data_IF_530200418896
#
_entry.id   IF_530200418896
#
_cell.length_a   1.000
_cell.length_b   1.000
_cell.length_c   1.000
_cell.angle_alpha   90.00
_cell.angle_beta   90.00
_cell.angle_gamma   90.00
#
_symmetry.space_group_name_H-M   'P 1'
#
loop_
_entity.id
_entity.type
_entity.pdbx_description
1 polymer ?
#
# COMPACT_ATOMS: atom_id res chain seq x y z
N UNK A 1 -35.64 -29.40 39.79
CA UNK A 1 -34.36 -28.59 39.76
C UNK A 1 -34.49 -27.78 39.03
N UNK A 2 -32.80 -27.22 38.58
CA UNK A 2 -33.13 -26.18 37.62
C UNK A 2 -31.98 -26.66 36.76
N UNK A 3 -31.88 -26.89 35.85
CA UNK A 3 -30.97 -27.52 34.53
C UNK A 3 -29.68 -26.18 34.37
N UNK A 4 -28.24 -26.52 35.19
CA UNK A 4 -27.51 -25.71 35.04
C UNK A 4 -27.64 -25.33 33.56
N UNK A 5 -26.95 -24.35 32.88
CA UNK A 5 -25.92 -24.16 31.52
C UNK A 5 -24.58 -24.24 32.02
N UNK A 6 -24.16 -25.34 31.34
CA UNK A 6 -23.04 -25.62 31.03
C UNK A 6 -22.72 -24.30 30.51
N UNK A 7 -21.30 -23.70 30.86
CA UNK A 7 -20.80 -22.70 30.36
C UNK A 7 -19.99 -23.34 29.32
N UNK A 8 -20.27 -23.48 27.81
CA UNK A 8 -19.27 -23.77 26.72
C UNK A 8 -17.92 -23.41 27.07
N UNK A 9 -16.62 -24.68 26.92
CA UNK A 9 -15.19 -23.69 27.20
C UNK A 9 -15.14 -22.69 26.00
N UNK A 10 -14.18 -22.11 26.56
CA UNK A 10 -13.65 -20.64 26.66
C UNK A 10 -12.94 -20.54 25.06
N UNK A 11 -11.96 -21.76 24.45
CA UNK A 11 -11.27 -22.47 23.49
C UNK A 11 -11.76 -22.24 22.17
N UNK A 12 -13.05 -22.57 22.39
CA UNK A 12 -14.53 -21.98 20.86
C UNK A 12 -14.15 -21.08 20.34
N UNK A 13 -13.76 -19.82 21.27
CA UNK A 13 -14.43 -18.59 20.55
C UNK A 13 -13.38 -18.05 20.08
N UNK A 14 -12.24 -17.85 21.09
CA UNK A 14 -10.41 -17.05 20.67
C UNK A 14 -10.16 -17.37 18.68
N UNK A 15 -10.12 -18.64 18.83
CA UNK A 15 -9.74 -18.77 17.12
C UNK A 15 -10.88 -18.26 16.17
N UNK A 16 -11.92 -18.13 16.09
CA UNK A 16 -12.81 -16.45 15.61
C UNK A 16 -12.05 -15.46 15.56
N UNK A 17 -11.86 -14.81 16.53
CA UNK A 17 -11.22 -13.78 16.86
C UNK A 17 -10.18 -13.48 15.71
N UNK A 18 -8.81 -14.65 15.76
CA UNK A 18 -8.00 -14.81 15.08
C UNK A 18 -8.25 -14.39 13.02
N UNK A 19 -9.43 -15.45 13.14
CA UNK A 19 -9.89 -15.61 11.75
C UNK A 19 -10.57 -14.38 11.34
N UNK A 20 -11.25 -12.97 12.42
CA UNK A 20 -11.76 -11.53 11.89
C UNK A 20 -10.63 -10.91 11.94
N UNK A 21 -9.63 -11.23 12.60
CA UNK A 21 -8.31 -10.61 12.94
C UNK A 21 -7.83 -10.51 11.28
N UNK A 22 -7.71 -11.67 10.56
CA UNK A 22 -7.33 -11.63 9.15
C UNK A 22 -8.12 -11.13 7.78
N UNK A 23 -9.56 -11.59 8.22
CA UNK A 23 -10.54 -10.74 7.16
C UNK A 23 -10.59 -9.57 7.37
N UNK A 24 -10.34 -8.39 8.32
CA UNK A 24 -10.01 -7.09 8.59
C UNK A 24 -9.08 -6.84 7.62
N UNK A 25 -7.77 -7.35 8.39
CA UNK A 25 -6.77 -7.34 7.43
C UNK A 25 -6.76 -7.42 6.02
N UNK A 26 -6.81 -8.57 5.33
CA UNK A 26 -7.62 -9.12 4.16
C UNK A 26 -8.10 -8.02 3.28
N UNK A 27 -8.42 -7.03 3.80
CA UNK A 27 -9.25 -5.71 3.00
C UNK A 27 -8.50 -4.74 2.98
N UNK A 28 -7.14 -4.58 3.53
CA UNK A 28 -6.33 -3.36 4.01
C UNK A 28 -4.98 -3.91 3.02
N UNK A 29 -4.48 -5.06 3.15
CA UNK A 29 -3.28 -5.50 2.81
C UNK A 29 -3.03 -6.09 1.22
N UNK A 30 -2.49 -5.30 0.63
CA UNK A 30 -1.49 -5.97 -0.50
C UNK A 30 -0.54 -6.30 -0.39
N UNK A 31 0.39 -7.69 -0.75
CA UNK A 31 1.76 -7.96 -0.82
C UNK A 31 1.86 -9.15 -1.80
N UNK A 32 2.80 -8.92 -2.12
CA UNK A 32 3.57 -10.38 -2.93
C UNK A 32 4.46 -11.23 -2.21
N UNK A 33 4.33 -11.84 -3.23
CA UNK A 33 5.22 -13.66 -2.29
C UNK A 33 6.83 -13.20 -3.31
N UNK A 34 8.32 -13.57 -2.13
CA UNK A 34 8.76 -13.57 -2.30
C UNK A 34 9.07 -15.04 -2.56
N UNK A 35 10.24 -15.29 -3.71
CA UNK A 35 10.55 -16.95 -4.21
C UNK A 35 12.13 -16.60 -4.64
N UNK A 36 12.95 -17.57 -4.75
CA UNK A 36 14.53 -17.41 -4.90
C UNK A 36 14.41 -18.54 -6.31
N UNK A 37 15.83 -17.88 -7.10
CA UNK A 37 16.22 -18.67 -8.16
C UNK A 37 17.66 -19.46 -7.49
N UNK A 38 18.15 -20.17 -8.14
CA UNK A 38 19.46 -20.66 -8.33
C UNK A 38 20.25 -20.44 -9.33
N UNK A 39 21.36 -20.17 -9.61
CA UNK A 39 22.40 -20.05 -10.67
C UNK A 39 23.23 -21.07 -11.41
N UNK A 40 23.43 -21.00 -12.90
CA UNK A 40 24.60 -21.79 -13.49
C UNK A 40 24.79 -22.52 -14.40
N UNK A 41 25.76 -22.61 -15.40
CA UNK A 41 26.86 -21.53 -15.78
C UNK A 41 27.13 -21.61 -17.40
N UNK A 42 27.28 -20.40 -17.91
CA UNK A 42 28.73 -19.80 -18.80
C UNK A 42 28.13 -20.60 -20.17
N UNK A 43 29.13 -20.47 -21.38
CA UNK A 43 30.53 -19.81 -21.64
C UNK A 43 30.25 -18.72 -22.71
N UNK A 44 31.30 -17.74 -23.03
CA UNK A 44 31.67 -16.84 -24.02
C UNK A 44 31.74 -17.48 -25.52
N UNK A 45 31.93 -16.49 -26.42
CA UNK A 45 32.98 -16.03 -27.04
C UNK A 45 32.42 -14.83 -27.97
N UNK A 46 34.19 -14.32 -28.30
CA UNK A 46 34.01 -12.84 -29.26
C UNK A 46 34.11 -13.42 -30.47
N UNK A 47 34.16 -12.58 -31.72
CA UNK A 47 34.34 -11.39 -32.02
C UNK A 47 33.14 -10.69 -33.22
N UNK A 48 33.27 -9.92 -34.02
CA UNK A 48 34.29 -8.90 -34.90
C UNK A 48 33.88 -7.66 -34.60
N UNK A 49 34.31 -6.66 -35.27
CA UNK A 49 34.15 -5.45 -35.41
C UNK A 49 33.69 -4.77 -37.13
N UNK A 50 33.12 -3.60 -37.16
CA UNK A 50 33.16 -2.91 -38.84
C UNK A 50 32.59 -1.93 -38.32
N UNK A 51 33.27 -0.76 -38.67
CA UNK A 51 33.28 1.08 -38.53
C UNK A 51 31.91 0.90 -39.93
N UNK A 52 31.19 2.20 -40.35
CA UNK A 52 30.69 3.49 -39.18
C UNK A 52 29.61 4.06 -39.99
N UNK A 53 28.66 4.67 -39.07
CA UNK A 53 29.33 6.58 -39.12
C UNK A 53 29.03 6.85 -38.10
N UNK A 54 29.58 7.80 -37.99
CA UNK A 54 30.06 9.13 -36.27
C UNK A 54 27.98 9.79 -36.13
N UNK A 55 27.22 9.13 -34.96
CA UNK A 55 26.55 9.68 -34.64
C UNK A 55 27.12 10.33 -33.56
N UNK A 56 26.24 11.56 -33.11
CA UNK A 56 26.48 12.28 -31.90
C UNK A 56 26.60 11.26 -30.83
N UNK A 57 27.39 11.07 -29.87
CA UNK A 57 27.22 10.50 -28.44
C UNK A 57 26.11 10.78 -27.83
N UNK A 58 24.72 10.25 -27.54
CA UNK A 58 23.91 10.79 -26.41
C UNK A 58 24.80 11.34 -25.23
N UNK A 59 24.61 12.68 -24.68
CA UNK A 59 24.85 12.93 -23.50
C UNK A 59 24.45 11.45 -22.24
N UNK A 60 25.46 11.26 -21.31
CA UNK A 60 24.98 10.72 -20.63
C UNK A 60 24.16 11.12 -19.27
N UNK A 61 23.55 12.67 -19.53
CA UNK A 61 22.78 13.38 -18.43
C UNK A 61 20.94 12.59 -19.23
N UNK A 62 21.15 12.72 -20.51
CA UNK A 62 20.02 12.27 -21.18
C UNK A 62 19.45 10.84 -20.91
N UNK A 63 20.18 9.70 -20.56
CA UNK A 63 20.34 8.17 -20.05
C UNK A 63 19.56 7.96 -18.79
N UNK A 64 20.19 9.34 -17.52
CA UNK A 64 19.55 9.05 -16.24
C UNK A 64 18.07 9.37 -16.21
N UNK A 65 17.10 8.92 -16.30
CA UNK A 65 15.45 9.41 -16.64
C UNK A 65 15.16 10.09 -14.93
N UNK A 66 14.42 11.27 -15.43
CA UNK A 66 13.90 11.53 -13.97
C UNK A 66 12.65 12.07 -14.34
N UNK A 67 11.11 11.80 -13.28
CA UNK A 67 10.15 12.49 -13.86
C UNK A 67 9.35 12.22 -12.64
N UNK A 68 8.23 13.05 -12.68
CA UNK A 68 7.06 13.39 -11.43
C UNK A 68 5.37 13.48 -12.25
N UNK A 69 4.59 12.47 -11.81
CA UNK A 69 3.48 12.09 -12.02
C UNK A 69 2.67 13.48 -11.01
N UNK A 70 1.42 13.91 -12.08
CA UNK A 70 0.61 14.51 -11.24
C UNK A 70 -0.66 14.05 -11.93
N UNK A 71 -1.89 13.89 -10.47
CA UNK A 71 -3.34 13.63 -10.97
C UNK A 71 -3.79 14.85 -10.28
N UNK A 72 -4.96 15.49 -11.19
CA UNK A 72 -6.08 16.71 -10.93
C UNK A 72 -7.60 15.49 -11.35
N UNK A 73 -8.12 16.09 -10.11
CA UNK A 73 -9.54 15.36 -10.70
C UNK A 73 -10.42 16.65 -10.98
N UNK A 74 -10.96 16.82 -12.15
CA UNK A 74 -11.97 17.79 -12.89
C UNK A 74 -13.22 17.34 -13.58
N UNK A 75 -14.46 17.38 -13.54
CA UNK A 75 -15.88 17.64 -14.14
C UNK A 75 -16.14 15.83 -14.19
N UNK A 76 -15.89 14.77 -13.52
CA UNK A 76 -15.64 13.67 -13.39
C UNK A 76 -14.35 13.19 -14.09
N UNK A 77 -13.52 13.67 -14.80
CA UNK A 77 -12.42 13.00 -14.90
C UNK A 77 -10.96 13.48 -14.22
N UNK A 78 -9.80 12.36 -14.83
CA UNK A 78 -8.88 12.13 -14.22
C UNK A 78 -7.70 12.71 -14.73
N UNK A 79 -6.77 14.26 -14.97
CA UNK A 79 -5.85 14.46 -15.74
C UNK A 79 -4.60 14.30 -15.03
N UNK A 80 -4.10 12.77 -15.83
CA UNK A 80 -2.74 13.14 -15.76
C UNK A 80 -1.56 13.66 -16.21
N UNK A 81 -0.78 14.38 -15.73
CA UNK A 81 0.75 14.87 -16.15
C UNK A 81 1.57 14.37 -15.62
N UNK A 82 2.17 13.67 -16.47
CA UNK A 82 3.85 13.56 -16.66
C UNK A 82 4.66 14.25 -16.45
N UNK A 83 5.94 14.49 -16.22
CA UNK A 83 6.85 16.01 -16.75
C UNK A 83 8.03 14.99 -16.03
N UNK A 84 8.76 14.93 -17.33
CA UNK A 84 9.97 14.11 -17.28
C UNK A 84 11.20 14.60 -18.39
N UNK A 85 12.52 14.50 -18.26
CA UNK A 85 13.44 14.43 -19.03
C UNK A 85 13.37 13.22 -20.36
N UNK A 86 12.65 12.09 -20.25
CA UNK A 86 12.65 11.14 -21.22
C UNK A 86 12.37 12.12 -22.49
N UNK A 87 12.88 11.49 -23.24
CA UNK A 87 12.73 12.06 -25.42
C UNK A 87 11.05 11.85 -25.73
N UNK A 88 11.24 12.53 -26.56
CA UNK A 88 9.98 13.11 -26.94
C UNK A 88 9.56 12.15 -28.06
N UNK A 89 8.31 11.03 -27.71
CA UNK A 89 7.98 10.19 -28.30
C UNK A 89 8.45 8.74 -27.34
N UNK A 90 8.85 8.90 -26.08
CA UNK A 90 9.32 8.00 -25.07
C UNK A 90 7.05 8.03 -24.42
N UNK A 91 6.69 6.60 -24.23
CA UNK A 91 5.10 6.26 -24.02
C UNK A 91 5.58 5.75 -22.50
N UNK A 92 4.81 6.50 -21.68
CA UNK A 92 4.41 5.46 -19.97
C UNK A 92 3.34 5.18 -20.66
N UNK A 93 3.05 3.92 -20.17
CA UNK A 93 1.55 3.49 -19.06
C UNK A 93 1.51 4.14 -18.36
N UNK A 94 0.28 4.45 -18.27
CA UNK A 94 -0.26 5.09 -16.98
C UNK A 94 -1.61 5.04 -16.62
N UNK A 95 -1.45 4.59 -15.32
CA UNK A 95 -2.77 3.70 -14.64
C UNK A 95 -3.15 4.37 -13.37
N UNK A 96 -4.71 4.89 -13.41
CA UNK A 96 -4.99 5.27 -12.04
C UNK A 96 -6.03 4.15 -11.24
N UNK A 97 -6.09 3.66 -10.13
CA UNK A 97 -6.79 3.01 -9.28
C UNK A 97 -6.95 2.54 -8.10
N UNK A 98 -8.28 2.77 -7.89
CA UNK A 98 -9.43 2.59 -6.67
C UNK A 98 -8.85 1.50 -5.86
N UNK A 99 -9.90 1.62 -4.25
CA UNK A 99 -9.60 0.71 -3.58
C UNK A 99 -9.87 -0.78 -3.12
N UNK A 100 -10.67 -1.10 -4.74
CA UNK A 100 -11.54 -1.87 -5.28
C UNK A 100 -10.68 -2.75 -6.25
N UNK A 101 -9.41 -1.95 -6.60
CA UNK A 101 -8.46 -2.68 -7.91
C UNK A 101 -9.42 -2.06 -9.43
N UNK A 102 -9.87 -1.32 -9.19
CA UNK A 102 -10.66 -0.78 -10.45
C UNK A 102 -9.74 0.00 -10.80
N UNK A 103 -9.64 -0.12 -12.47
CA UNK A 103 -8.54 0.45 -13.13
C UNK A 103 -8.99 1.44 -14.33
N UNK A 104 -8.28 2.52 -14.45
CA UNK A 104 -8.17 3.21 -15.69
C UNK A 104 -6.37 3.20 -16.34
N UNK A 105 -6.66 2.75 -17.32
CA UNK A 105 -4.84 3.06 -18.17
C UNK A 105 -4.77 3.02 -19.61
N UNK A 106 -4.34 3.66 -19.77
CA UNK A 106 -3.92 4.21 -21.10
C UNK A 106 -2.22 4.10 -21.60
N UNK A 107 -1.84 4.35 -23.05
CA UNK A 107 -0.31 4.65 -23.33
C UNK A 107 -0.22 6.34 -23.34
N UNK A 108 0.52 6.88 -22.87
CA UNK A 108 1.04 8.02 -23.20
C UNK A 108 2.25 8.78 -23.27
N UNK A 109 2.24 9.19 -24.85
CA UNK A 109 3.35 9.47 -25.43
C UNK A 109 3.98 10.90 -24.63
N UNK A 110 5.66 11.04 -24.14
CA UNK A 110 6.03 12.28 -24.31
C UNK A 110 6.44 13.43 -25.27
N UNK A 111 6.16 14.63 -25.13
CA UNK A 111 6.12 15.85 -26.00
C UNK A 111 6.36 16.96 -25.22
N UNK A 112 7.73 17.53 -25.75
CA UNK A 112 8.36 19.05 -25.04
C UNK A 112 8.44 18.61 -23.60
N UNK A 113 9.32 17.67 -23.25
CA UNK A 113 9.20 16.96 -21.65
C UNK A 113 8.00 16.55 -20.88
N UNK A 114 6.72 16.88 -21.21
CA UNK A 114 5.50 16.13 -20.67
C UNK A 114 4.64 15.07 -21.52
N UNK A 115 3.78 14.14 -20.66
CA UNK A 115 2.96 13.09 -21.27
C UNK A 115 1.40 13.62 -20.43
N UNK A 116 0.29 14.33 -21.35
CA UNK A 116 -0.63 14.13 -20.79
C UNK A 116 -1.88 13.63 -21.05
N UNK A 117 -3.05 13.04 -20.04
CA UNK A 117 -4.15 12.50 -20.64
C UNK A 117 -5.05 13.17 -19.54
N UNK A 118 -6.51 12.90 -20.12
CA UNK A 118 -7.92 12.79 -19.60
C UNK A 118 -8.05 11.36 -19.78
N UNK A 119 -8.47 10.65 -18.31
CA UNK A 119 -9.60 9.42 -18.18
C UNK A 119 -10.72 9.79 -17.53
N UNK A 120 -11.34 9.33 -18.30
CA UNK A 120 -12.91 9.29 -17.82
C UNK A 120 -13.15 8.23 -16.29
N UNK A 121 -13.52 8.72 -15.37
CA UNK A 121 -13.61 8.25 -14.21
C UNK A 121 -14.98 7.56 -13.75
N UNK A 122 -14.70 6.32 -13.92
CA UNK A 122 -16.48 5.40 -13.93
C UNK A 122 -17.23 6.30 -12.70
N UNK A 123 -18.10 6.60 -12.51
CA UNK A 123 -19.18 7.10 -11.79
C UNK A 123 -19.70 5.99 -10.40
N UNK A 124 -18.95 4.60 -10.80
CA UNK A 124 -19.19 3.27 -9.74
C UNK A 124 -18.32 3.60 -9.04
N UNK A 125 -17.15 3.89 -9.24
CA UNK A 125 -15.93 4.22 -7.94
C UNK A 125 -16.41 5.02 -6.72
N UNK A 126 -16.32 4.56 -5.68
CA UNK A 126 -16.42 5.34 -4.41
C UNK A 126 -15.54 6.64 -4.21
N UNK A 127 -15.92 7.33 -3.36
CA UNK A 127 -14.84 8.73 -2.72
C UNK A 127 -14.00 7.95 -1.89
N UNK A 128 -12.69 8.63 -1.61
CA UNK A 128 -11.63 7.81 -1.11
C UNK A 128 -10.45 8.66 -1.77
N UNK A 129 -9.26 7.76 -1.57
CA UNK A 129 -7.26 7.76 -2.13
C UNK A 129 -7.42 6.57 -2.99
N UNK A 130 -6.78 7.36 -4.37
CA UNK A 130 -6.91 6.64 -5.49
C UNK A 130 -5.37 6.76 -5.37
N UNK A 131 -4.95 5.36 -6.68
CA UNK A 131 -3.68 5.10 -6.35
C UNK A 131 -3.12 5.29 -8.28
N UNK A 132 -2.67 6.63 -8.45
CA UNK A 132 -1.83 6.51 -9.77
C UNK A 132 -0.34 6.22 -9.88
N UNK A 133 -0.26 5.22 -11.10
CA UNK A 133 1.01 5.00 -11.22
C UNK A 133 1.55 5.03 -12.95
N UNK A 134 2.97 5.36 -12.81
CA UNK A 134 3.29 5.74 -14.55
C UNK A 134 4.69 5.44 -14.36
N UNK A 135 4.78 4.07 -15.70
CA UNK A 135 5.82 3.43 -16.05
C UNK A 135 6.31 3.42 -17.38
N UNK A 136 7.45 3.93 -17.87
CA UNK A 136 8.12 3.13 -19.79
C UNK A 136 8.76 2.10 -19.54
N UNK A 137 7.87 1.00 -19.62
CA UNK A 137 8.15 -0.44 -20.22
C UNK A 137 8.88 -0.65 -21.53
N UNK A 138 9.80 -1.11 -21.66
CA UNK A 138 10.44 -1.79 -22.20
C UNK A 138 10.08 -3.02 -22.88
N UNK A 139 9.65 -4.10 -22.15
CA UNK A 139 9.27 -5.50 -22.17
C UNK A 139 7.73 -5.41 -22.66
N UNK A 140 7.18 -5.09 -23.99
CA UNK A 140 6.01 -5.02 -24.21
C UNK A 140 5.81 -5.33 -25.40
N UNK A 141 5.71 -6.61 -25.87
CA UNK A 141 5.60 -6.80 -27.63
C UNK A 141 4.63 -6.32 -28.24
N UNK A 142 3.25 -5.97 -27.63
CA UNK A 142 1.86 -5.44 -28.22
C UNK A 142 2.43 -3.91 -28.34
N UNK A 143 3.08 -3.33 -27.06
CA UNK A 143 3.04 -1.77 -26.88
C UNK A 143 4.35 -1.67 -26.88
N UNK A 144 5.21 -1.67 -28.26
CA UNK A 144 7.10 -1.18 -27.86
C UNK A 144 7.38 0.18 -27.79
N UNK A 145 8.53 0.19 -27.22
CA UNK A 145 8.96 1.50 -27.36
C UNK A 145 9.01 2.40 -28.79
N UNK A 146 9.34 3.40 -29.51
CA UNK A 146 9.07 3.46 -30.83
C UNK A 146 10.60 3.91 -31.08
N UNK A 147 10.88 3.34 -32.42
CA UNK A 147 12.19 3.14 -32.61
C UNK A 147 13.53 4.01 -32.25
N UNK A 148 13.37 5.24 -32.70
CA UNK A 148 14.20 6.21 -31.75
C UNK A 148 14.39 6.45 -30.03
N UNK A 149 13.76 6.35 -30.02
CA UNK A 149 13.57 5.76 -28.12
C UNK A 149 14.67 4.27 -28.11
N UNK A 150 14.48 3.29 -28.38
CA UNK A 150 15.24 2.44 -28.71
C UNK A 150 16.50 2.51 -28.91
N UNK A 151 16.62 2.82 -30.01
CA UNK A 151 17.95 3.60 -30.34
C UNK A 151 19.17 4.11 -29.05
N UNK A 152 17.97 5.05 -28.26
CA UNK A 152 18.65 5.52 -27.14
C UNK A 152 18.66 5.15 -26.44
N UNK A 153 17.42 4.12 -25.77
CA UNK A 153 17.79 3.76 -24.47
C UNK A 153 18.28 2.17 -24.33
N UNK A 154 17.76 1.34 -25.77
CA UNK A 154 17.87 0.42 -25.50
C UNK A 154 17.17 -0.70 -26.18
N UNK A 155 17.12 -1.76 -26.87
CA UNK A 155 15.56 -2.17 -27.48
C UNK A 155 14.70 -2.64 -26.12
N UNK A 156 15.33 -3.13 -24.80
CA UNK A 156 15.38 -3.65 -23.63
C UNK A 156 15.04 -2.54 -22.42
N UNK A 157 15.42 -1.43 -22.98
CA UNK A 157 15.82 -0.65 -21.41
C UNK A 157 17.63 -1.01 -21.66
N UNK A 158 18.05 -1.13 -22.05
CA UNK A 158 19.82 -1.61 -21.12
C UNK A 158 20.83 -0.56 -21.06
N UNK A 159 20.46 0.64 -21.58
CA UNK A 159 21.36 1.29 -21.39
C UNK A 159 20.51 2.78 -20.48
N UNK A 160 19.42 2.73 -19.52
CA UNK A 160 19.00 3.40 -18.51
C UNK A 160 19.54 3.28 -17.75
N UNK A 161 19.36 4.86 -17.07
CA UNK A 161 19.95 4.81 -15.77
C UNK A 161 19.20 5.76 -15.01
N UNK A 162 19.56 5.91 -13.13
CA UNK A 162 18.53 6.68 -12.40
C UNK A 162 18.04 5.50 -11.16
N UNK A 163 17.25 6.81 -10.70
CA UNK A 163 16.65 6.37 -9.62
C UNK A 163 15.26 5.93 -8.77
N UNK A 164 15.12 6.00 -10.53
CA UNK A 164 13.84 5.10 -10.70
C UNK A 164 13.40 3.62 -11.73
N UNK A 165 14.72 3.12 -12.31
CA UNK A 165 15.04 1.86 -13.03
C UNK A 165 15.08 0.99 -12.55
N UNK A 166 13.97 -0.11 -12.67
CA UNK A 166 13.28 -1.59 -11.95
C UNK A 166 13.87 -2.34 -13.60
N UNK A 167 14.78 -3.63 -12.88
CA UNK A 167 15.02 -4.41 -13.93
C UNK A 167 14.03 -5.65 -14.40
N UNK A 168 14.01 -5.90 -16.05
CA UNK A 168 12.42 -6.29 -16.54
C UNK A 168 12.99 -7.60 -16.74
N UNK A 169 12.01 -8.29 -17.60
CA UNK A 169 12.30 -9.90 -17.98
C UNK A 169 13.29 -10.05 -19.11
N UNK A 170 14.02 -9.08 -20.02
CA UNK A 170 14.55 -9.89 -21.19
C UNK A 170 15.76 -8.85 -20.83
N UNK A 171 17.02 -9.08 -20.00
CA UNK A 171 18.05 -8.57 -19.70
C UNK A 171 18.23 -6.61 -19.73
N UNK A 172 17.34 -5.87 -19.32
CA UNK A 172 17.06 -4.47 -19.12
C UNK A 172 16.59 -4.16 -17.91
N UNK A 173 15.77 -2.46 -18.74
CA UNK A 173 15.20 -1.79 -17.50
C UNK A 173 13.59 -1.15 -17.89
N UNK A 174 13.26 -1.05 -17.39
CA UNK A 174 12.10 -0.27 -17.30
C UNK A 174 12.50 1.09 -16.63
N UNK A 175 11.33 2.19 -16.71
CA UNK A 175 11.20 3.12 -16.09
C UNK A 175 9.87 3.04 -14.78
N UNK A 176 10.03 3.41 -13.21
CA UNK A 176 8.81 3.11 -12.74
C UNK A 176 8.49 5.08 -11.82
N UNK A 177 7.93 5.38 -12.30
CA UNK A 177 8.26 6.98 -11.31
C UNK A 177 7.67 6.52 -10.37
N UNK A 178 6.90 7.41 -9.12
CA UNK A 178 6.94 7.74 -7.70
C UNK A 178 5.26 7.45 -7.67
N UNK A 179 4.69 6.15 -7.23
CA UNK A 179 3.63 6.28 -7.17
C UNK A 179 2.39 7.42 -6.22
N UNK A 180 1.57 8.23 -6.64
CA UNK A 180 0.63 9.19 -5.92
C UNK A 180 -0.61 8.70 -5.90
N UNK A 181 -0.52 8.93 -4.21
CA UNK A 181 -2.05 8.56 -4.04
C UNK A 181 -2.80 9.98 -3.90
N UNK A 182 -3.63 10.21 -4.29
CA UNK A 182 -4.68 11.39 -5.00
C UNK A 182 -6.27 11.16 -4.18
N UNK A 183 -6.38 12.53 -3.58
CA UNK A 183 -7.98 12.28 -3.20
C UNK A 183 -9.22 12.57 -4.54
N UNK A 184 -10.28 11.85 -4.46
CA UNK A 184 -11.44 11.68 -5.15
C UNK A 184 -12.59 11.56 -4.32
N UNK A 185 -13.77 12.73 -5.03
CA UNK A 185 -13.60 13.49 -6.06
C UNK A 185 -12.69 15.11 -5.39
N UNK A 186 -12.53 15.15 -4.15
CA UNK A 186 -12.11 15.96 -3.85
C UNK A 186 -10.84 15.36 -2.52
N UNK A 187 -10.22 16.44 -1.73
CA UNK A 187 -9.85 16.06 -0.62
C UNK A 187 -10.49 15.93 0.87
N UNK A 188 -11.84 16.78 0.90
CA UNK A 188 -12.97 16.81 2.27
C UNK A 188 -13.56 15.54 2.17
N UNK A 189 -14.39 14.97 0.71
CA UNK A 189 -14.93 13.71 0.61
C UNK A 189 -14.02 12.34 0.56
N UNK A 190 -12.87 12.52 0.49
CA UNK A 190 -11.90 11.77 0.27
C UNK A 190 -11.83 11.57 1.89
N UNK A 191 -10.91 11.75 2.58
CA UNK A 191 -10.91 11.97 4.24
C UNK A 191 -12.65 11.35 4.50
N UNK A 192 -13.61 12.20 4.71
CA UNK A 192 -14.94 11.74 5.55
C UNK A 192 -15.03 10.47 4.84
N UNK A 193 -15.19 10.05 3.79
CA UNK A 193 -15.00 8.60 3.93
C UNK A 193 -14.03 7.99 4.38
N UNK A 194 -12.67 7.98 3.91
CA UNK A 194 -11.95 7.19 4.98
C UNK A 194 -12.37 7.09 6.51
N UNK A 195 -12.41 8.39 6.74
CA UNK A 195 -13.29 8.66 8.51
C UNK A 195 -14.48 7.27 8.72
N UNK A 196 -15.37 8.01 7.93
CA UNK A 196 -16.70 6.55 8.09
C UNK A 196 -15.78 5.19 7.64
N UNK A 197 -15.08 4.72 6.63
CA UNK A 197 -14.75 3.51 6.72
C UNK A 197 -13.39 2.46 7.84
N UNK A 198 -12.53 4.09 8.42
CA UNK A 198 -12.05 3.72 9.57
C UNK A 198 -13.14 3.33 11.20
N UNK A 199 -13.94 4.23 11.19
CA UNK A 199 -15.16 4.54 12.24
C UNK A 199 -16.08 2.85 12.40
N UNK A 200 -16.03 2.63 11.23
CA UNK A 200 -17.20 1.42 10.79
C UNK A 200 -16.17 0.23 11.26
N UNK A 201 -15.26 -0.18 10.76
CA UNK A 201 -13.98 -0.88 11.19
C UNK A 201 -13.91 -1.62 12.83
N UNK A 202 -13.24 0.07 13.18
CA UNK A 202 -13.56 -0.17 14.89
C UNK A 202 -14.68 -0.66 15.42
N UNK A 203 -16.05 -0.86 14.94
CA UNK A 203 -17.61 -0.59 15.48
C UNK A 203 -17.62 -2.30 14.97
N UNK A 204 -17.26 -2.56 13.90
CA UNK A 204 -17.12 -3.87 13.54
C UNK A 204 -16.08 -4.90 14.10
N UNK A 205 -15.11 -4.20 14.62
CA UNK A 205 -13.86 -5.09 15.28
C UNK A 205 -14.61 -5.28 16.89
N UNK A 206 -15.14 -4.24 17.62
CA UNK A 206 -16.19 -4.48 18.84
C UNK A 206 -16.71 -5.51 18.52
N UNK A 207 -17.76 -5.56 17.54
CA UNK A 207 -19.24 -6.53 17.83
C UNK A 207 -18.46 -7.61 17.14
N UNK A 208 -17.66 -7.84 16.47
CA UNK A 208 -17.17 -9.23 16.29
C UNK A 208 -16.39 -10.04 17.69
N UNK A 209 -15.82 -9.23 18.45
CA UNK A 209 -15.47 -9.62 19.58
C UNK A 209 -16.32 -10.28 20.44
N UNK A 210 -17.53 -10.29 20.55
CA UNK A 210 -18.50 -10.86 21.17
C UNK A 210 -18.54 -10.09 22.62
N UNK A 211 -18.33 -8.99 23.26
CA UNK A 211 -18.54 -8.19 24.01
C UNK A 211 -17.06 -8.77 24.89
N UNK A 212 -15.56 -8.75 24.04
CA UNK A 212 -14.26 -9.20 25.30
C UNK A 212 -14.15 -7.59 24.56
N UNK A 213 -13.63 -6.73 23.60
CA UNK A 213 -13.73 -5.85 23.95
C UNK A 213 -14.93 -4.97 23.70
N UNK A 214 -14.73 -3.67 24.33
CA UNK A 214 -16.50 -2.55 25.19
C UNK A 214 -15.97 -1.57 24.26
N UNK A 215 -14.46 -0.98 24.06
CA UNK A 215 -14.64 0.52 23.31
C UNK A 215 -13.19 0.08 23.08
N UNK A 216 -12.17 1.15 22.25
CA UNK A 216 -11.64 1.92 21.20
C UNK A 216 -11.65 2.82 20.74
N UNK A 217 -10.57 3.83 21.41
CA UNK A 217 -10.55 5.23 21.08
C UNK A 217 -9.09 6.15 21.66
N UNK A 218 -9.07 7.35 21.03
CA UNK A 218 -7.88 8.02 21.28
C UNK A 218 -7.43 7.90 23.33
N UNK A 219 -6.07 7.42 23.48
CA UNK A 219 -5.99 7.61 25.00
C UNK A 219 -5.50 8.58 25.32
N UNK A 220 -5.84 9.73 24.79
CA UNK A 220 -4.95 11.18 25.26
C UNK A 220 -6.11 12.31 24.85
N UNK A 221 -5.95 12.82 24.05
CA UNK A 221 -6.64 14.64 24.29
C UNK A 221 -7.65 13.69 22.93
N UNK A 222 -8.89 14.17 22.54
CA UNK A 222 -9.85 14.08 21.46
C UNK A 222 -9.18 13.90 20.12
N UNK A 223 -8.70 12.97 19.03
CA UNK A 223 -7.96 12.88 17.62
C UNK A 223 -7.00 12.22 18.19
N UNK A 224 -5.90 12.65 19.02
CA UNK A 224 -4.88 11.32 19.30
C UNK A 224 -4.65 10.53 18.90
N UNK A 225 -4.88 9.79 18.14
CA UNK A 225 -4.41 8.25 17.72
C UNK A 225 -3.44 7.88 18.16
N UNK A 226 -2.12 8.46 18.54
CA UNK A 226 -0.93 7.77 18.67
C UNK A 226 -0.51 6.86 19.78
N UNK A 227 -1.62 7.42 20.50
CA UNK A 227 -1.80 5.81 21.37
C UNK A 227 -3.56 5.76 21.63
N UNK A 228 -3.62 4.59 22.34
CA UNK A 228 -5.09 4.13 21.52
C UNK A 228 -5.28 3.31 23.16
N UNK A 229 -6.56 3.46 23.56
CA UNK A 229 -6.63 2.50 24.39
C UNK A 229 -8.22 1.69 24.17
N UNK A 230 -7.74 0.41 23.97
CA UNK A 230 -8.51 -0.95 24.02
C UNK A 230 -9.29 -1.40 25.34
N UNK A 231 -10.50 -1.47 25.57
CA UNK A 231 -11.11 -1.10 26.60
C UNK A 231 -11.84 -3.24 26.86
N UNK A 232 -11.36 -3.92 27.33
CA UNK A 232 -11.84 -5.40 27.70
C UNK A 232 -12.41 -5.39 28.61
N UNK A 233 -13.63 -6.32 28.62
CA UNK A 233 -14.63 -6.92 29.68
C UNK A 233 -14.00 -7.99 30.67
N UNK A 234 -14.64 -7.84 32.17
CA UNK A 234 -14.10 -8.69 33.10
C UNK A 234 -13.56 -10.47 32.73
N UNK A 235 -13.82 -10.50 31.43
CA UNK A 235 -13.54 -12.28 31.02
C UNK A 235 -11.28 -11.86 31.27
N UNK A 236 -11.35 -11.37 30.74
CA UNK A 236 -9.76 -10.46 31.12
C UNK A 236 -9.12 -11.21 32.29
N UNK A 237 -9.42 -11.10 33.44
CA UNK A 237 -9.48 -11.32 34.62
C UNK A 237 -9.24 -13.44 35.18
N UNK A 238 -10.31 -13.55 33.80
CA UNK A 238 -10.44 -14.76 33.81
C UNK A 238 -9.16 -15.56 32.70
N UNK A 239 -8.70 -15.08 31.90
CA UNK A 239 -7.99 -15.53 31.43
C UNK A 239 -6.62 -15.96 31.73
N UNK A 240 -5.87 -17.19 31.02
CA UNK A 240 -4.38 -17.56 31.38
C UNK A 240 -3.54 -16.42 31.07
N UNK A 241 -2.16 -16.68 31.01
CA UNK A 241 -1.13 -15.44 30.82
C UNK A 241 -1.10 -15.49 29.31
N UNK A 242 -0.69 -16.70 28.71
CA UNK A 242 -0.57 -16.78 27.20
C UNK A 242 -1.98 -16.17 26.54
N UNK A 243 -2.87 -16.02 27.06
CA UNK A 243 -4.11 -16.00 26.30
C UNK A 243 -4.20 -14.60 26.53
N UNK A 244 -3.79 -13.54 27.51
CA UNK A 244 -3.66 -12.25 27.34
C UNK A 244 -2.21 -11.63 26.10
N UNK A 245 -1.49 -12.08 26.55
CA UNK A 245 -0.46 -12.15 25.25
C UNK A 245 -0.78 -12.15 23.88
N UNK A 246 -1.02 -12.84 23.66
CA UNK A 246 -1.64 -13.25 22.25
C UNK A 246 -2.90 -12.10 21.98
N UNK A 247 -3.55 -11.78 22.58
CA UNK A 247 -4.83 -11.21 22.26
C UNK A 247 -4.32 -9.77 22.64
N UNK A 248 -3.43 -9.93 23.51
CA UNK A 248 -2.97 -8.18 23.13
C UNK A 248 -2.58 -7.67 22.01
N UNK A 249 -1.36 -8.77 21.57
CA UNK A 249 -0.87 -8.60 20.24
C UNK A 249 -1.70 -8.23 19.14
N UNK A 250 -2.31 -9.71 18.95
CA UNK A 250 -3.35 -9.78 17.78
C UNK A 250 -4.64 -8.33 17.70
N UNK A 251 -4.87 -7.89 19.02
CA UNK A 251 -5.85 -6.68 18.76
C UNK A 251 -4.87 -5.56 18.74
N UNK A 252 -4.14 -5.32 18.96
CA UNK A 252 -3.18 -4.84 19.15
C UNK A 252 -2.51 -3.93 17.99
N UNK A 253 -1.89 -4.96 16.72
CA UNK A 253 -1.40 -4.57 16.14
C UNK A 253 -2.87 -4.47 14.75
N UNK A 254 -3.99 -5.18 14.98
CA UNK A 254 -4.80 -5.37 14.39
C UNK A 254 -5.71 -3.50 14.38
N UNK A 255 -5.54 -2.92 15.37
CA UNK A 255 -6.19 -1.26 16.14
C UNK A 255 -4.83 -0.45 15.54
N UNK A 256 -3.25 -0.71 15.18
CA UNK A 256 -2.62 -0.17 15.17
C UNK A 256 -2.54 -0.18 13.55
N UNK A 257 -2.99 -0.87 12.66
CA UNK A 257 -3.38 -1.24 11.16
C UNK A 257 -4.35 -0.28 10.57
N UNK A 258 -5.56 -0.61 11.70
CA UNK A 258 -6.90 0.41 11.54
C UNK A 258 -6.79 1.70 11.68
N UNK A 259 -6.34 2.60 12.69
CA UNK A 259 -5.52 3.91 12.74
C UNK A 259 -4.54 4.46 11.71
N UNK A 260 -3.33 3.45 11.22
CA UNK A 260 -2.64 3.97 10.54
C UNK A 260 -3.63 4.28 8.90
N UNK A 261 -4.11 2.71 8.50
CA UNK A 261 -4.89 3.36 7.02
C UNK A 261 -6.07 3.85 7.00
N UNK A 262 -6.38 4.10 7.97
CA UNK A 262 -7.62 4.89 8.39
C UNK A 262 -6.99 6.29 8.06
N UNK A 263 -5.77 6.74 8.13
CA UNK A 263 -5.41 8.39 8.01
C UNK A 263 -5.19 9.26 9.07
N UNK A 264 -5.11 8.36 10.40
CA UNK A 264 -4.94 8.87 12.17
C UNK A 264 -4.15 8.99 12.33
N UNK A 265 -2.54 8.13 11.91
CA UNK A 265 -1.42 8.19 11.84
C UNK A 265 -0.56 8.43 10.68
N UNK A 266 -0.04 8.85 10.18
CA UNK A 266 1.36 8.47 9.44
C UNK A 266 1.58 7.34 9.53
N UNK A 267 2.24 7.03 8.14
CA UNK A 267 2.50 5.14 7.45
C UNK A 267 3.83 4.93 9.10
N UNK A 268 4.69 5.79 8.98
CA UNK A 268 5.89 5.65 9.27
C UNK A 268 6.37 6.36 10.92
N UNK A 269 5.09 6.23 11.30
CA UNK A 269 4.76 6.94 13.21
C UNK A 269 4.15 5.68 13.84
N UNK A 270 4.63 5.25 14.79
CA UNK A 270 4.07 4.13 15.59
C UNK A 270 2.84 4.94 16.22
N UNK A 271 1.85 3.18 16.40
CA UNK A 271 0.87 3.46 16.93
C UNK A 271 0.96 2.61 18.60
N UNK A 272 0.98 3.11 19.60
CA UNK A 272 0.94 2.51 21.24
C UNK A 272 -0.59 2.65 21.30
N UNK A 273 -1.12 0.81 21.25
CA UNK A 273 -2.20 0.55 21.42
C UNK A 273 -2.28 0.01 23.15
N UNK A 274 -3.10 0.09 23.71
CA UNK A 274 -2.86 -0.20 25.69
C UNK A 274 -4.07 -1.17 25.59
N UNK A 275 -4.13 -1.77 26.40
CA UNK A 275 -5.33 -2.74 26.92
C UNK A 275 -5.87 -2.57 28.49
N UNK A 276 -6.81 -1.94 28.55
CA UNK A 276 -7.39 -1.16 29.52
C UNK A 276 -8.94 -2.29 30.36
N UNK A 277 -8.84 -1.88 31.56
CA UNK A 277 -10.02 -2.17 32.28
C UNK A 277 -11.12 -1.22 32.30
N UNK A 278 -12.41 -1.47 32.08
CA UNK A 278 -13.69 -0.46 32.51
C UNK A 278 -13.54 0.56 33.73
N UNK A 279 -12.41 0.28 34.73
CA UNK A 279 -12.28 1.30 35.34
C UNK A 279 -10.60 1.95 34.93
N UNK A 280 -10.53 2.06 33.57
CA UNK A 280 -8.96 2.02 32.78
C UNK A 280 -7.82 2.08 33.61
N UNK A 281 -7.66 1.03 34.49
CA UNK A 281 -6.66 -0.05 35.13
C UNK A 281 -5.93 -0.51 34.05
N UNK A 282 -5.09 -0.38 33.74
CA UNK A 282 -4.02 -0.64 32.16
C UNK A 282 -3.52 -2.28 32.97
N UNK A 283 -3.83 -3.07 31.71
CA UNK A 283 -3.57 -4.21 31.93
C UNK A 283 -2.79 -4.97 30.61
N UNK A 284 -2.32 -3.98 29.83
CA UNK A 284 -1.56 -4.50 29.04
C UNK A 284 -0.92 -3.47 28.23
N UNK A 285 0.97 -2.98 28.19
CA UNK A 285 1.25 -2.29 27.64
C UNK A 285 2.25 -2.55 26.30
N UNK A 286 2.47 -1.96 25.01
CA UNK A 286 3.35 -2.26 24.35
C UNK A 286 5.01 -2.54 24.96
N UNK A 287 5.64 -3.26 24.15
CA UNK A 287 7.27 -3.31 24.42
C UNK A 287 7.95 -2.75 23.43
N UNK A 288 9.11 -2.01 24.01
CA UNK A 288 9.70 -1.65 22.66
C UNK A 288 10.41 -2.77 22.01
N UNK A 289 10.78 -4.09 22.28
CA UNK A 289 11.31 -4.90 20.89
C UNK A 289 9.98 -5.44 20.67
N UNK A 290 8.78 -5.48 20.58
CA UNK A 290 7.96 -5.77 20.42
C UNK A 290 7.17 -6.76 21.28
N UNK A 291 5.55 -7.16 20.93
CA UNK A 291 5.17 -7.99 21.81
C UNK A 291 4.83 -7.04 23.27
N UNK A 292 3.68 -7.66 23.85
CA UNK A 292 3.40 -7.36 25.07
C UNK A 292 3.60 -7.65 26.46
N UNK A 293 3.37 -6.35 27.41
CA UNK A 293 3.87 -6.57 28.59
C UNK A 293 2.44 -6.48 29.35
N UNK A 294 2.01 -8.20 29.79
CA UNK A 294 1.17 -8.28 30.99
C UNK A 294 0.92 -7.22 32.20
N UNK A 295 0.06 -6.85 32.88
CA UNK A 295 -0.04 -6.09 34.56
C UNK A 295 -0.61 -7.06 35.31
N UNK A 296 -0.28 -7.48 36.34
CA UNK A 296 -1.04 -7.93 37.38
C UNK A 296 -1.93 -7.09 37.89
#
# INVERSE_FOLDING_TARGET
MKKQRIKKPFYKRWWFIAIIVIAIAGAFTDTDDTDKKEEKPAVSKKVDEKEKPKKEKPKEENLKITGDLKIEFKDNKAIATITTNAIDGSVFETSIIDSKLNMVSDFISVKDGKAIKEFEVNKEWEPGYLSGIAGMRFNLDDHPQPEEVRKLYGENGEKLKGDFIQENNEEGYNINLKNKTVPYPDEATAKAKQDELFNKAITELIEASEGIIIDIRPRFEKEDWSAVSVTVSDVWYNSQEHEKERFAEQVGDTVSTLVTNGGKVEQNKPVLVYIMDTYNKELASPKITGGYKIKK
#
